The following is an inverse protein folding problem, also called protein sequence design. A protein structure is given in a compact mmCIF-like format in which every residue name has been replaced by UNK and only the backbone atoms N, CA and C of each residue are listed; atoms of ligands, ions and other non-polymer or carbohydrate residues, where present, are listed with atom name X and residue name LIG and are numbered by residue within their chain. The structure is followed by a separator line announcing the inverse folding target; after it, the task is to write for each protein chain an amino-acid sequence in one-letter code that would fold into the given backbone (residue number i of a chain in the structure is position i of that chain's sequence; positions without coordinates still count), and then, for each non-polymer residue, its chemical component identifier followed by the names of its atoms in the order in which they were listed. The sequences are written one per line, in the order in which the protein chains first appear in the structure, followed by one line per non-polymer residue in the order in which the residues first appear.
data_IF_672802995230
#
_entry.id   IF_672802995230
#
_cell.length_a   1.000
_cell.length_b   1.000
_cell.length_c   1.000
_cell.angle_alpha   90.00
_cell.angle_beta   90.00
_cell.angle_gamma   90.00
#
_symmetry.space_group_name_H-M   'P 1'
#
loop_
_entity.id
_entity.type
_entity.pdbx_description
1 polymer ?
#
# COMPACT_ATOMS: atom_id res chain seq x y z
N UNK A 1 -7.54 63.70 -15.40
CA UNK A 1 -8.04 62.67 -16.13
C UNK A 1 -8.68 60.80 -15.54
N UNK A 2 -9.90 61.03 -15.32
CA UNK A 2 -10.51 60.46 -14.74
C UNK A 2 -10.66 58.91 -15.56
N UNK A 3 -10.34 57.73 -14.84
CA UNK A 3 -10.78 56.42 -15.39
C UNK A 3 -12.46 56.47 -15.63
N UNK A 4 -12.71 55.92 -16.79
CA UNK A 4 -14.00 55.44 -17.32
C UNK A 4 -14.84 54.50 -16.51
N UNK A 5 -16.10 54.86 -16.06
CA UNK A 5 -16.58 53.48 -15.83
C UNK A 5 -16.47 52.13 -16.02
N UNK A 6 -16.38 52.48 -17.35
CA UNK A 6 -16.44 51.23 -17.77
C UNK A 6 -15.13 50.33 -17.63
N UNK A 7 -14.11 50.80 -17.42
CA UNK A 7 -12.63 50.14 -17.14
C UNK A 7 -12.25 49.78 -15.75
N UNK A 8 -13.46 50.24 -14.91
CA UNK A 8 -13.70 49.61 -13.31
C UNK A 8 -14.44 48.46 -13.34
N UNK A 9 -15.60 48.36 -13.87
CA UNK A 9 -16.26 47.10 -13.94
C UNK A 9 -16.02 45.73 -14.80
N UNK A 10 -14.91 46.26 -15.92
CA UNK A 10 -14.20 45.41 -16.43
C UNK A 10 -13.02 45.02 -15.91
N UNK A 11 -12.31 45.59 -15.11
CA UNK A 11 -11.41 45.19 -13.97
C UNK A 11 -11.86 44.21 -13.01
N UNK A 12 -13.00 44.60 -12.78
CA UNK A 12 -13.80 44.29 -11.41
C UNK A 12 -14.43 42.53 -11.63
N UNK A 13 -14.73 42.82 -13.38
CA UNK A 13 -14.94 41.42 -13.92
C UNK A 13 -13.97 40.48 -13.84
N UNK A 14 -12.65 40.99 -14.84
CA UNK A 14 -11.80 40.51 -14.70
C UNK A 14 -10.77 39.31 -13.27
N UNK A 15 -11.10 40.61 -12.32
CA UNK A 15 -10.91 40.46 -10.73
C UNK A 15 -12.03 39.19 -10.14
N UNK A 16 -13.07 39.08 -10.63
CA UNK A 16 -14.07 38.31 -9.73
C UNK A 16 -13.77 36.91 -10.85
N UNK A 17 -13.57 37.08 -12.10
CA UNK A 17 -12.88 35.85 -12.69
C UNK A 17 -11.76 35.30 -12.24
N UNK A 18 -10.77 35.78 -11.93
CA UNK A 18 -9.58 35.48 -11.40
C UNK A 18 -9.92 34.93 -10.42
N UNK A 19 -10.73 35.37 -9.28
CA UNK A 19 -11.41 34.98 -7.96
C UNK A 19 -11.52 33.69 -8.05
N UNK A 20 -12.35 33.35 -8.79
CA UNK A 20 -13.12 32.34 -8.97
C UNK A 20 -12.76 31.01 -10.17
N UNK A 21 -11.02 31.08 -10.54
CA UNK A 21 -10.64 29.87 -10.65
C UNK A 21 -10.07 28.93 -9.10
N UNK A 22 -10.81 28.27 -8.21
CA UNK A 22 -10.73 27.23 -7.25
C UNK A 22 -9.90 26.54 -8.23
N UNK A 23 -8.54 26.80 -7.34
CA UNK A 23 -7.33 25.37 -8.02
C UNK A 23 -8.40 23.94 -7.88
N UNK A 24 -8.64 23.01 -8.39
CA UNK A 24 -9.53 21.70 -8.38
C UNK A 24 -8.79 20.93 -7.19
N UNK A 25 -9.57 20.48 -6.08
CA UNK A 25 -9.09 19.59 -5.09
C UNK A 25 -8.39 18.83 -5.53
N UNK A 26 -6.82 18.56 -5.52
CA UNK A 26 -6.44 17.49 -5.70
C UNK A 26 -5.58 16.26 -4.65
N UNK A 27 -5.66 15.01 -4.72
CA UNK A 27 -5.29 14.33 -3.71
C UNK A 27 -3.85 13.32 -4.46
N UNK A 28 -3.32 12.48 -3.70
CA UNK A 28 -1.86 11.86 -4.05
C UNK A 28 -1.80 11.06 -2.83
N UNK A 29 -1.01 10.05 -3.12
CA UNK A 29 -0.40 9.11 -2.53
C UNK A 29 1.30 9.65 -1.84
N UNK A 30 1.09 9.91 -0.27
CA UNK A 30 2.16 10.54 0.64
C UNK A 30 2.64 9.14 0.58
N UNK A 31 3.82 9.08 0.11
CA UNK A 31 4.86 7.67 0.58
C UNK A 31 5.61 7.96 1.93
N UNK A 32 5.85 8.76 2.79
CA UNK A 32 5.86 9.21 3.69
C UNK A 32 4.66 8.95 4.80
N UNK A 33 4.04 9.63 4.64
CA UNK A 33 2.43 9.36 5.18
C UNK A 33 1.91 8.01 5.33
N UNK A 34 2.31 7.30 3.88
CA UNK A 34 1.63 5.73 3.73
C UNK A 34 0.38 5.77 3.44
N UNK A 35 -0.43 6.95 2.83
CA UNK A 35 -1.41 6.71 2.85
C UNK A 35 -1.58 8.00 1.66
N UNK A 36 -3.17 7.73 1.26
CA UNK A 36 -3.81 8.95 0.15
C UNK A 36 -3.84 10.36 1.27
N UNK A 37 -3.32 11.58 0.46
CA UNK A 37 -3.63 12.81 0.90
C UNK A 37 -4.16 13.71 0.46
N UNK A 38 -4.79 14.68 0.22
CA UNK A 38 -5.06 15.90 -0.24
C UNK A 38 -3.59 16.53 -0.37
N UNK A 39 -3.76 17.39 -1.59
CA UNK A 39 -2.30 18.21 -1.80
C UNK A 39 -2.64 19.62 -1.33
N UNK A 40 -1.81 20.01 -0.58
CA UNK A 40 -1.52 21.79 -0.66
C UNK A 40 -1.75 22.34 -2.30
N UNK A 41 -1.99 23.42 -1.94
CA UNK A 41 -1.67 24.60 -3.31
C UNK A 41 -0.43 24.11 -4.12
N UNK A 42 0.62 23.93 -3.24
CA UNK A 42 1.94 23.47 -3.63
C UNK A 42 2.17 22.26 -3.88
N UNK A 43 1.04 21.22 -3.93
CA UNK A 43 1.30 19.87 -4.51
C UNK A 43 1.74 19.28 -3.09
N UNK A 44 2.39 20.07 -2.01
CA UNK A 44 2.80 19.18 -1.07
C UNK A 44 1.50 18.42 -0.10
N UNK A 45 2.51 17.69 0.85
CA UNK A 45 1.83 16.64 1.54
C UNK A 45 1.19 17.78 3.28
N UNK A 46 0.16 17.81 3.76
CA UNK A 46 -0.43 18.72 4.85
C UNK A 46 0.12 18.32 5.92
N UNK A 47 1.01 16.90 5.70
CA UNK A 47 1.79 16.75 7.00
C UNK A 47 3.11 17.64 6.69
N UNK A 48 3.42 18.23 6.19
CA UNK A 48 4.44 19.22 5.68
C UNK A 48 5.76 18.52 4.76
N UNK A 49 5.16 17.18 3.85
CA UNK A 49 6.40 16.54 3.32
C UNK A 49 6.29 17.29 1.32
N UNK A 50 7.38 17.06 1.36
CA UNK A 50 7.68 17.86 0.18
C UNK A 50 6.22 17.21 -1.42
N UNK A 51 6.74 18.42 -2.29
CA UNK A 51 5.31 17.52 -3.22
C UNK A 51 6.35 16.17 -4.14
N UNK A 52 7.81 16.10 -4.10
CA UNK A 52 7.96 14.90 -4.41
C UNK A 52 7.60 13.73 -3.97
N UNK A 53 7.23 13.90 -2.03
CA UNK A 53 6.55 12.82 -2.03
C UNK A 53 5.65 12.57 -2.19
N UNK A 54 4.60 13.23 -2.94
CA UNK A 54 3.57 12.74 -2.87
C UNK A 54 3.14 12.59 -4.67
N UNK A 55 2.94 10.76 -4.84
CA UNK A 55 2.78 10.19 -5.87
C UNK A 55 1.10 10.19 -6.51
N UNK A 56 1.13 10.20 -7.64
CA UNK A 56 -0.24 10.52 -8.45
C UNK A 56 -1.18 11.54 -8.52
N UNK A 57 -1.75 11.46 -9.60
CA UNK A 57 -2.68 12.78 -9.34
C UNK A 57 -4.29 12.46 -9.19
N UNK A 58 -5.27 12.60 -8.64
CA UNK A 58 -7.09 12.09 -8.33
C UNK A 58 -7.15 13.62 -8.07
N UNK A 59 -8.05 14.02 -9.35
CA UNK A 59 -9.32 14.95 -9.24
C UNK A 59 -10.24 14.67 -7.93
N UNK A 60 -10.51 15.67 -7.32
CA UNK A 60 -11.23 15.58 -6.21
C UNK A 60 -12.77 16.32 -6.50
N UNK A 61 -13.63 16.41 -6.52
CA UNK A 61 -14.80 16.95 -6.28
C UNK A 61 -15.17 17.68 -5.30
N UNK A 62 -15.81 18.75 -5.33
CA UNK A 62 -16.69 19.44 -4.35
C UNK A 62 -16.81 18.43 -3.12
N UNK A 63 -17.09 18.77 -1.83
CA UNK A 63 -17.14 17.84 -0.56
C UNK A 63 -16.84 16.24 -0.78
N UNK A 64 -16.14 15.83 -1.91
CA UNK A 64 -15.48 14.58 -2.17
C UNK A 64 -14.58 14.23 -1.44
N UNK A 65 -14.57 13.17 -0.61
CA UNK A 65 -13.96 12.47 0.56
C UNK A 65 -12.92 11.97 -0.06
N UNK A 66 -11.45 12.66 0.65
CA UNK A 66 -10.22 11.88 0.19
C UNK A 66 -10.42 10.31 0.00
N UNK A 67 -10.12 10.06 -1.05
CA UNK A 67 -9.94 8.27 -0.80
C UNK A 67 -8.62 7.05 -0.60
N UNK A 68 -9.39 5.99 0.13
CA UNK A 68 -8.51 5.07 1.09
C UNK A 68 -8.01 4.08 0.35
N UNK A 69 -6.54 3.95 0.59
CA UNK A 69 -6.29 2.74 0.36
C UNK A 69 -6.65 1.86 1.45
N UNK A 70 -6.64 0.28 1.49
CA UNK A 70 -6.41 -0.52 2.38
C UNK A 70 -4.99 -0.48 3.06
N UNK A 71 -4.64 -0.35 4.92
CA UNK A 71 -3.57 -0.28 5.37
C UNK A 71 -2.42 -1.38 5.71
N UNK A 72 -3.34 -2.58 4.89
CA UNK A 72 -2.72 -3.46 5.21
C UNK A 72 -3.61 -4.48 3.85
N UNK A 73 -2.13 -5.12 3.56
CA UNK A 73 -3.03 -6.19 2.01
C UNK A 73 -2.83 -7.62 2.99
N UNK A 74 -3.89 -8.18 3.04
CA UNK A 74 -4.08 -9.76 3.38
C UNK A 74 -3.23 -11.01 2.62
N UNK A 75 -3.72 -10.99 1.74
CA UNK A 75 -3.02 -11.24 0.35
C UNK A 75 -1.64 -10.86 -0.35
N UNK A 76 -1.17 -9.82 0.33
CA UNK A 76 0.52 -9.56 0.23
C UNK A 76 1.31 -10.24 1.62
N UNK A 77 0.17 -10.28 2.78
CA UNK A 77 0.58 -11.31 3.83
C UNK A 77 0.72 -12.54 3.74
N UNK A 78 -0.48 -13.14 3.46
CA UNK A 78 -0.68 -14.38 3.00
C UNK A 78 0.25 -15.61 2.08
N UNK A 79 0.16 -14.74 0.85
CA UNK A 79 0.83 -15.53 -0.25
C UNK A 79 2.01 -14.39 -1.21
N UNK A 80 2.77 -13.54 -0.23
CA UNK A 80 3.91 -12.37 -0.52
C UNK A 80 4.84 -13.01 -2.13
N UNK A 81 4.84 -13.98 -1.93
CA UNK A 81 5.59 -15.08 -3.64
C UNK A 81 5.20 -14.46 -4.65
N UNK A 82 3.43 -14.78 -4.83
CA UNK A 82 2.63 -14.84 -5.58
C UNK A 82 2.41 -13.37 -5.78
N UNK A 83 1.39 -12.53 -4.75
CA UNK A 83 1.04 -11.24 -5.28
C UNK A 83 1.68 -10.30 -5.42
N UNK A 84 2.95 -10.36 -4.74
CA UNK A 84 4.02 -9.16 -5.29
C UNK A 84 4.07 -9.40 -6.88
N UNK A 85 4.72 -10.30 -7.28
CA UNK A 85 5.50 -10.68 -8.80
C UNK A 85 4.13 -9.70 -9.65
N UNK A 86 2.24 -10.40 -9.56
CA UNK A 86 1.72 -10.01 -10.09
C UNK A 86 1.25 -8.90 -10.03
N UNK A 87 1.88 -7.64 -8.80
CA UNK A 87 1.92 -6.05 -8.78
C UNK A 87 3.27 -5.48 -9.27
N UNK A 88 4.13 -6.37 -9.82
CA UNK A 88 5.57 -5.89 -10.30
C UNK A 88 6.52 -5.87 -9.26
N UNK A 89 6.31 -6.24 -8.00
CA UNK A 89 6.73 -6.25 -6.71
C UNK A 89 8.06 -7.18 -6.54
N UNK A 90 8.77 -7.63 -7.97
CA UNK A 90 9.53 -9.21 -7.40
C UNK A 90 9.88 -9.44 -6.41
N UNK A 91 11.01 -8.36 -5.57
CA UNK A 91 11.78 -8.04 -4.40
C UNK A 91 11.01 -9.32 -3.55
N UNK A 92 9.15 -9.57 -3.58
CA UNK A 92 8.68 -10.47 -2.82
C UNK A 92 9.00 -11.66 -2.98
N UNK A 93 9.70 -12.34 -4.10
CA UNK A 93 10.03 -13.79 -3.86
C UNK A 93 11.02 -14.18 -3.10
N UNK A 94 11.86 -13.18 -2.41
CA UNK A 94 12.37 -13.83 -1.62
C UNK A 94 11.60 -14.02 0.17
N UNK A 95 10.76 -14.03 0.41
CA UNK A 95 9.87 -14.65 1.03
C UNK A 95 9.71 -16.08 0.92
N UNK A 96 10.16 -16.69 -0.63
CA UNK A 96 10.38 -18.08 -0.57
C UNK A 96 11.54 -18.66 0.35
N UNK A 97 12.61 -18.75 0.37
CA UNK A 97 14.00 -19.17 1.00
C UNK A 97 13.81 -18.17 2.07
N UNK A 98 12.88 -17.13 2.75
CA UNK A 98 12.95 -16.76 3.77
C UNK A 98 12.24 -17.85 5.25
N UNK A 99 11.25 -18.00 4.22
CA UNK A 99 10.44 -19.35 4.87
C UNK A 99 11.01 -20.98 4.92
N UNK A 100 11.62 -21.03 4.10
CA UNK A 100 12.51 -21.81 3.85
C UNK A 100 13.57 -22.25 5.29
N UNK A 101 14.48 -20.92 5.43
CA UNK A 101 15.15 -20.83 6.18
C UNK A 101 14.19 -21.27 8.21
N UNK A 102 13.10 -19.90 7.89
CA UNK A 102 12.48 -20.46 9.40
C UNK A 102 11.87 -21.88 8.90
N UNK A 103 11.65 -22.58 8.38
CA UNK A 103 11.34 -23.86 8.89
C UNK A 103 12.12 -24.94 8.96
N UNK A 104 13.44 -24.47 8.51
CA UNK A 104 14.69 -25.69 9.17
C UNK A 104 14.82 -25.36 10.38
N UNK A 105 14.89 -24.12 10.98
CA UNK A 105 14.76 -23.60 12.23
C UNK A 105 13.94 -24.11 12.75
N UNK A 106 12.97 -24.32 13.04
CA UNK A 106 11.45 -24.59 13.33
C UNK A 106 11.75 -26.36 13.42
N UNK A 107 12.16 -26.96 12.12
CA UNK A 107 12.65 -27.76 12.51
C UNK A 107 13.60 -28.51 13.42
N UNK A 108 14.65 -28.02 13.43
CA UNK A 108 15.64 -28.30 14.43
C UNK A 108 15.42 -28.09 15.87
N UNK A 109 14.64 -27.18 15.98
CA UNK A 109 14.01 -27.44 17.53
C UNK A 109 13.82 -28.18 17.96
N UNK A 110 13.30 -29.40 17.80
CA UNK A 110 13.04 -30.52 18.43
C UNK A 110 14.64 -30.83 19.08
N UNK A 111 14.15 -31.77 19.50
CA UNK A 111 15.87 -32.02 20.63
C UNK A 111 16.78 -31.45 21.30
N UNK A 112 16.49 -29.54 20.90
CA UNK A 112 17.27 -28.58 21.67
C UNK A 112 16.52 -28.08 22.54
N UNK A 113 15.73 -28.17 23.18
CA UNK A 113 15.39 -27.89 24.42
C UNK A 113 14.47 -26.42 24.38
N UNK A 114 14.36 -25.85 25.90
CA UNK A 114 14.01 -24.19 25.52
C UNK A 114 14.73 -23.38 24.81
N UNK A 115 16.10 -23.66 25.08
CA UNK A 115 16.63 -23.09 23.90
C UNK A 115 16.49 -23.10 22.33
N UNK A 116 16.58 -24.21 21.76
CA UNK A 116 15.74 -24.43 20.58
C UNK A 116 14.48 -24.03 19.95
N UNK A 117 13.48 -24.00 21.12
CA UNK A 117 12.18 -23.49 20.99
C UNK A 117 12.14 -21.85 21.15
N UNK A 118 13.15 -21.83 21.64
CA UNK A 118 13.00 -19.95 22.01
C UNK A 118 14.22 -19.12 20.94
N UNK A 119 14.81 -20.47 20.00
CA UNK A 119 15.37 -20.03 18.30
C UNK A 119 14.27 -19.83 17.91
N UNK A 120 13.43 -20.74 17.44
CA UNK A 120 12.21 -20.88 16.83
C UNK A 120 10.96 -20.36 16.65
N UNK A 121 10.56 -19.74 18.32
CA UNK A 121 9.56 -18.69 18.32
C UNK A 121 10.02 -17.21 17.75
N UNK A 122 12.08 -17.11 17.95
CA UNK A 122 12.04 -15.79 17.46
C UNK A 122 12.08 -15.36 15.92
N UNK A 123 13.26 -16.91 15.41
CA UNK A 123 12.40 -16.80 13.54
C UNK A 123 11.12 -16.94 13.16
N UNK A 124 10.61 -17.42 13.99
CA UNK A 124 8.96 -17.45 13.31
C UNK A 124 8.42 -15.72 13.35
N UNK A 125 8.63 -14.99 14.41
CA UNK A 125 8.12 -14.27 14.95
C UNK A 125 8.28 -12.87 14.27
N UNK A 126 9.89 -13.22 13.92
CA UNK A 126 10.84 -11.86 12.81
C UNK A 126 10.02 -12.20 11.43
N UNK A 127 10.04 -13.46 10.85
CA UNK A 127 9.38 -13.99 9.92
C UNK A 127 8.34 -13.25 9.27
N UNK A 128 7.16 -13.33 10.02
CA UNK A 128 5.69 -12.93 10.25
C UNK A 128 5.58 -11.33 10.20
N UNK A 129 7.03 -10.76 11.10
CA UNK A 129 6.91 -9.08 11.50
C UNK A 129 7.60 -8.32 10.47
N UNK A 130 8.81 -9.26 9.17
CA UNK A 130 8.81 -8.64 7.64
C UNK A 130 7.84 -8.70 7.25
N UNK A 131 7.01 -9.70 6.93
CA UNK A 131 5.96 -10.33 6.08
C UNK A 131 4.59 -9.22 6.44
N UNK A 132 4.82 -8.89 7.75
CA UNK A 132 3.43 -8.03 8.25
C UNK A 132 3.72 -6.75 7.42
N UNK A 133 4.99 -6.02 7.97
CA UNK A 133 5.72 -4.61 7.40
C UNK A 133 5.74 -4.43 5.68
N UNK A 134 6.19 -5.96 4.88
CA UNK A 134 5.66 -5.72 3.56
C UNK A 134 4.34 -5.67 3.27
N UNK A 135 3.30 -6.54 4.11
CA UNK A 135 1.83 -6.58 3.69
C UNK A 135 1.34 -5.06 4.24
N UNK A 136 1.68 -4.23 5.10
CA UNK A 136 1.31 -2.83 5.08
C UNK A 136 1.42 -1.48 4.27
N UNK A 137 2.63 -1.83 3.46
CA UNK A 137 3.51 -1.14 2.73
C UNK A 137 2.82 -1.69 1.11
N UNK A 138 2.54 -2.97 0.84
CA UNK A 138 2.13 -3.22 -0.09
C UNK A 138 1.22 -2.55 -1.09
N UNK A 139 0.14 -2.13 -0.82
CA UNK A 139 -1.28 -1.55 -1.63
C UNK A 139 -0.44 0.25 -2.15
N UNK A 140 0.35 0.87 -1.20
CA UNK A 140 0.97 2.02 -1.81
C UNK A 140 1.96 1.28 -2.90
N UNK A 141 2.59 0.61 -2.31
CA UNK A 141 3.83 0.30 -3.60
C UNK A 141 3.11 0.01 -4.65
N UNK A 142 1.71 -0.87 -5.15
CA UNK A 142 1.23 -1.42 -6.31
C UNK A 142 0.28 -0.43 -7.37
N UNK A 143 -0.45 0.31 -5.85
CA UNK A 143 -1.30 1.62 -6.44
C UNK A 143 -0.48 2.58 -7.17
N UNK A 144 0.71 3.29 -6.61
CA UNK A 144 1.65 4.07 -7.88
C UNK A 144 2.40 3.72 -8.79
N UNK A 145 2.08 2.40 -9.09
CA UNK A 145 2.70 1.68 -10.52
C UNK A 145 1.56 1.47 -11.21
N UNK A 146 -0.04 2.07 -11.13
CA UNK A 146 -1.41 2.10 -11.78
C UNK A 146 -2.36 3.45 -11.62
N UNK A 147 -1.70 4.44 -10.52
CA UNK A 147 -2.13 5.34 -10.33
C UNK A 147 -3.01 6.08 -11.90
N UNK A 148 -1.92 6.21 -12.55
CA UNK A 148 -1.97 6.57 -13.94
C UNK A 148 -3.31 6.14 -14.78
N UNK A 149 -3.80 4.59 -14.77
CA UNK A 149 -5.24 4.08 -15.09
C UNK A 149 -5.82 3.74 -14.48
N UNK A 150 -5.67 3.66 -13.10
CA UNK A 150 -6.68 2.65 -11.89
C UNK A 150 -7.49 3.33 -11.28
N UNK A 151 -8.61 3.85 -11.30
CA UNK A 151 -9.03 4.68 -9.52
C UNK A 151 -8.60 3.93 -8.65
N UNK A 152 -8.67 4.57 -7.31
CA UNK A 152 -8.33 3.96 -6.35
C UNK A 152 -9.63 2.99 -5.56
N UNK A 153 -11.15 3.01 -6.28
CA UNK A 153 -11.70 2.39 -6.32
C UNK A 153 -11.64 1.20 -6.82
N UNK A 154 -11.21 0.87 -8.35
CA UNK A 154 -11.44 -0.29 -8.71
C UNK A 154 -10.18 -1.24 -8.15
N UNK A 155 -8.80 -0.19 -8.30
CA UNK A 155 -7.76 -0.91 -7.32
C UNK A 155 -8.19 -1.78 -5.82
N UNK A 156 -9.17 -1.15 -5.12
CA UNK A 156 -9.19 -1.24 -3.79
C UNK A 156 -10.47 -2.78 -4.48
N UNK A 157 -11.15 -3.05 -5.26
CA UNK A 157 -12.08 -3.76 -5.46
C UNK A 157 -11.53 -4.57 -5.64
N UNK A 158 -10.35 -4.76 -6.77
CA UNK A 158 -9.29 -5.85 -7.13
C UNK A 158 -8.29 -6.46 -5.76
N UNK A 159 -8.16 -5.71 -4.99
CA UNK A 159 -7.16 -6.11 -3.53
C UNK A 159 -7.98 -6.72 -2.55
N UNK A 160 -9.30 -6.60 -2.81
CA UNK A 160 -10.29 -7.73 -1.58
C UNK A 160 -10.77 -8.28 -2.56
N UNK A 161 -10.76 -8.94 -3.38
CA UNK A 161 -10.94 -10.24 -4.60
C UNK A 161 -9.71 -11.16 -4.34
N UNK A 162 -8.08 -10.43 -4.12
CA UNK A 162 -6.83 -11.20 -3.67
C UNK A 162 -6.81 -11.45 -2.55
N UNK A 163 -7.56 -10.71 -1.73
CA UNK A 163 -7.35 -11.09 -0.15
C UNK A 163 -8.38 -12.41 -0.43
N UNK A 164 -9.70 -12.46 -0.43
CA UNK A 164 -10.70 -13.44 -0.53
C UNK A 164 -9.81 -14.56 -1.23
N UNK A 165 -9.02 -14.86 -2.31
CA UNK A 165 -8.69 -15.68 -2.98
C UNK A 165 -7.08 -16.34 -2.22
N UNK A 166 -6.39 -15.42 -1.47
CA UNK A 166 -5.19 -15.71 -0.83
C UNK A 166 -5.90 -16.50 0.85
N UNK A 167 -6.68 -16.20 1.11
CA UNK A 167 -7.45 -16.72 2.31
C UNK A 167 -7.31 -18.25 1.93
N UNK A 168 -7.85 -19.04 1.41
CA UNK A 168 -7.86 -20.26 0.72
C UNK A 168 -6.28 -20.62 0.83
N UNK A 169 -5.54 -19.89 -0.32
CA UNK A 169 -4.50 -20.76 -0.77
C UNK A 169 -3.44 -20.68 -0.14
N UNK A 170 -3.55 -19.79 0.99
CA UNK A 170 -2.63 -19.46 2.06
C UNK A 170 -2.41 -20.95 3.27
N UNK A 171 -4.02 -21.42 3.48
CA UNK A 171 -4.15 -22.71 4.40
C UNK A 171 -3.95 -23.62 3.76
N UNK A 172 -4.01 -23.33 2.41
CA UNK A 172 -3.42 -24.97 1.69
C UNK A 172 -2.01 -25.18 1.47
N UNK A 173 -1.32 -24.06 1.97
CA UNK A 173 0.55 -23.70 1.52
C UNK A 173 0.63 -24.37 2.95
N UNK A 174 0.17 -23.78 4.46
CA UNK A 174 0.67 -24.25 5.72
C UNK A 174 -0.15 -25.78 6.02
N UNK A 175 -1.22 -25.88 5.27
CA UNK A 175 -1.97 -27.71 5.41
C UNK A 175 -1.13 -28.31 4.58
N UNK A 176 -0.47 -27.92 3.49
CA UNK A 176 0.37 -28.85 2.87
C UNK A 176 1.80 -28.96 3.75
N UNK A 177 2.30 -28.04 3.89
CA UNK A 177 3.76 -28.06 4.71
C UNK A 177 3.35 -28.50 5.73
N UNK A 178 2.58 -28.36 6.50
CA UNK A 178 2.13 -29.30 8.04
C UNK A 178 2.35 -30.95 7.29
N UNK A 179 1.73 -31.58 6.37
CA UNK A 179 1.40 -32.69 5.96
C UNK A 179 2.50 -32.94 5.71
N UNK A 180 2.92 -32.28 4.75
CA UNK A 180 4.72 -32.97 4.18
C UNK A 180 5.29 -33.66 5.80
N UNK A 181 5.35 -32.86 6.54
CA UNK A 181 6.53 -32.71 7.44
C UNK A 181 6.27 -33.77 8.28
N UNK A 182 4.31 -34.05 8.41
CA UNK A 182 4.21 -34.77 10.07
C UNK A 182 4.03 -36.31 9.23
N UNK A 183 3.64 -36.21 8.01
CA UNK A 183 3.34 -37.84 7.11
C UNK A 183 4.34 -38.16 6.64
N UNK A 184 5.06 -36.81 5.76
CA UNK A 184 5.82 -37.86 4.53
C UNK A 184 7.31 -37.78 4.82
N UNK A 185 7.83 -36.49 5.81
CA UNK A 185 9.41 -36.90 5.74
C UNK A 185 9.40 -36.69 7.27
N UNK A 186 8.65 -36.94 8.40
CA UNK A 186 8.82 -37.50 9.65
C UNK A 186 8.55 -39.32 9.73
#
# INVERSE_FOLDING_TARGET
MAESPDSLSARDSAAGAQGARLEPRSAGYCVMCDRIVERTGTGACPAGHPPAAVAGHIALGDGEPVPALGRFNLAAFLVPPIWGPFHGQWASAIFLPLWVFADSVIASAAGRGAAGLAGAVFVGVVTLGIQAFFAKRANGVAWRRVAARVSVEEFSRRERAWAVAAIPLGLLIVGWATYYRVVLAG
#
